data_IF_916398606910
#
_entry.id   IF_916398606910
#
_cell.length_a   1.000
_cell.length_b   1.000
_cell.length_c   1.000
_cell.angle_alpha   90.00
_cell.angle_beta   90.00
_cell.angle_gamma   90.00
#
_symmetry.space_group_name_H-M   'P 1'
#
loop_
_entity.id
_entity.type
_entity.pdbx_description
1 polymer ?
#
# COMPACT_ATOMS: atom_id res chain seq x y z
N UNK A 1 -32.62 34.32 25.83
CA UNK A 1 -32.79 32.92 26.42
C UNK A 1 -32.37 31.98 25.18
N UNK A 2 -31.61 30.92 25.84
CA UNK A 2 -30.90 29.89 24.95
C UNK A 2 -32.10 28.88 24.85
N UNK A 3 -31.92 28.31 23.67
CA UNK A 3 -30.65 26.79 24.22
C UNK A 3 -29.77 26.48 22.74
N UNK A 4 -28.27 26.18 23.48
CA UNK A 4 -27.57 26.05 22.28
C UNK A 4 -27.81 24.59 21.95
N UNK A 5 -27.43 24.44 20.61
CA UNK A 5 -26.94 23.16 20.13
C UNK A 5 -25.87 22.77 20.27
N UNK A 6 -25.57 21.95 21.21
CA UNK A 6 -24.08 21.00 21.44
C UNK A 6 -24.10 19.90 20.51
N UNK A 7 -23.50 19.84 19.32
CA UNK A 7 -23.30 18.49 18.50
C UNK A 7 -21.76 17.83 19.36
N UNK A 8 -21.76 16.87 20.02
CA UNK A 8 -20.65 16.20 20.13
C UNK A 8 -20.65 15.18 19.19
N UNK A 9 -19.59 14.94 18.63
CA UNK A 9 -18.66 13.77 18.11
C UNK A 9 -17.15 14.11 17.59
N UNK A 10 -16.23 13.00 18.21
CA UNK A 10 -16.78 11.81 18.55
C UNK A 10 -15.12 11.57 19.21
N UNK A 11 -14.69 10.41 20.23
CA UNK A 11 -13.93 10.53 21.18
C UNK A 11 -13.04 10.29 20.12
N UNK A 12 -11.62 10.52 20.17
CA UNK A 12 -10.43 9.57 19.23
C UNK A 12 -10.35 8.75 20.46
N UNK A 13 -10.15 7.48 20.73
CA UNK A 13 -9.68 6.53 21.63
C UNK A 13 -7.98 6.29 21.10
N UNK A 14 -7.82 6.94 22.53
CA UNK A 14 -5.68 6.70 22.32
C UNK A 14 -6.11 5.13 22.62
N UNK A 15 -6.15 4.45 21.46
CA UNK A 15 -6.19 3.40 21.23
C UNK A 15 -4.15 3.50 21.04
N UNK A 16 -3.41 3.20 21.76
CA UNK A 16 -1.64 2.94 21.62
C UNK A 16 -1.72 1.81 20.26
N UNK A 17 -1.35 2.52 18.99
CA UNK A 17 -1.12 1.83 18.28
C UNK A 17 0.08 1.04 18.50
N UNK A 18 0.08 -0.47 18.09
CA UNK A 18 0.72 -1.71 18.30
C UNK A 18 1.76 -1.53 16.81
N UNK A 19 2.58 -0.72 17.25
CA UNK A 19 4.03 -0.64 16.19
C UNK A 19 4.52 -1.77 15.07
N UNK A 20 4.55 -3.31 16.78
CA UNK A 20 5.02 -4.03 16.23
C UNK A 20 4.23 -5.02 15.43
N UNK A 21 3.03 -5.10 15.65
CA UNK A 21 1.54 -5.78 15.53
C UNK A 21 1.41 -5.16 13.68
N UNK A 22 1.66 -3.88 13.13
CA UNK A 22 1.15 -3.23 12.17
C UNK A 22 2.54 -3.75 11.23
N UNK A 23 3.53 -3.59 11.93
CA UNK A 23 5.35 -3.57 11.31
C UNK A 23 4.88 -5.09 10.79
N UNK A 24 4.51 -6.24 11.36
CA UNK A 24 4.43 -7.65 11.36
C UNK A 24 3.61 -7.73 10.34
N UNK A 25 2.62 -7.29 10.22
CA UNK A 25 0.96 -7.67 9.79
C UNK A 25 1.40 -6.80 7.96
N UNK A 26 2.31 -5.48 7.88
CA UNK A 26 2.63 -5.22 6.94
C UNK A 26 3.84 -6.51 5.61
N UNK A 27 4.45 -6.68 6.60
CA UNK A 27 5.43 -7.39 5.88
C UNK A 27 5.04 -9.14 5.77
N UNK A 28 3.56 -9.04 6.39
CA UNK A 28 3.03 -10.68 6.01
C UNK A 28 2.56 -10.46 4.83
N UNK A 29 1.73 -9.57 4.41
CA UNK A 29 1.07 -8.75 3.65
C UNK A 29 1.98 -8.57 2.35
N UNK A 30 3.20 -7.82 2.39
CA UNK A 30 4.29 -7.73 1.20
C UNK A 30 4.37 -9.24 0.79
N UNK A 31 4.91 -10.00 1.91
CA UNK A 31 5.47 -11.63 1.59
C UNK A 31 4.17 -12.16 0.66
N UNK A 32 3.45 -12.23 1.09
CA UNK A 32 2.37 -12.53 0.03
C UNK A 32 2.42 -12.24 -1.35
N UNK A 33 2.41 -11.11 -1.42
CA UNK A 33 2.66 -10.16 -2.82
C UNK A 33 4.39 -10.71 -3.26
N UNK A 34 5.21 -10.99 -2.61
CA UNK A 34 5.93 -11.64 -3.70
C UNK A 34 6.21 -13.20 -3.12
N UNK A 35 5.58 -13.82 -2.96
CA UNK A 35 5.71 -15.05 -3.31
C UNK A 35 5.52 -15.20 -4.66
N UNK A 36 4.69 -14.82 -5.28
CA UNK A 36 5.13 -14.85 -6.58
C UNK A 36 6.42 -14.62 -7.89
N UNK A 37 6.96 -14.56 -7.54
CA UNK A 37 8.45 -14.22 -7.64
C UNK A 37 9.31 -15.31 -7.51
N UNK A 38 10.33 -15.32 -8.76
CA UNK A 38 11.92 -16.47 -8.38
C UNK A 38 12.46 -16.94 -7.23
N UNK A 39 12.54 -17.53 -6.93
CA UNK A 39 12.87 -17.43 -4.92
C UNK A 39 15.01 -17.70 -4.97
N UNK A 40 14.93 -18.00 -6.51
CA UNK A 40 16.42 -18.12 -6.98
C UNK A 40 17.15 -16.85 -7.10
N UNK A 41 16.32 -15.43 -7.47
CA UNK A 41 16.93 -14.38 -7.99
C UNK A 41 16.41 -13.21 -6.44
N UNK A 42 15.41 -13.36 -5.30
CA UNK A 42 15.15 -12.86 -4.45
C UNK A 42 15.99 -12.36 -3.48
N UNK A 43 16.65 -11.36 -3.20
CA UNK A 43 17.52 -11.28 -1.42
C UNK A 43 16.72 -10.06 -0.68
N UNK A 44 15.31 -10.19 -0.69
CA UNK A 44 14.15 -9.16 0.21
C UNK A 44 14.44 -9.53 1.06
N UNK A 45 14.66 -10.65 2.51
CA UNK A 45 14.94 -11.57 3.33
C UNK A 45 16.07 -10.76 4.19
N UNK A 46 17.40 -11.01 3.35
CA UNK A 46 18.66 -10.33 3.41
C UNK A 46 19.22 -9.03 3.37
N UNK A 47 18.54 -8.66 2.16
CA UNK A 47 19.05 -7.25 2.26
C UNK A 47 17.80 -6.16 2.23
N UNK A 48 16.57 -6.64 2.39
CA UNK A 48 15.73 -5.42 2.29
C UNK A 48 14.25 -5.32 3.33
N UNK A 49 14.35 -6.77 3.89
CA UNK A 49 13.32 -7.04 5.51
C UNK A 49 13.54 -6.03 6.08
N UNK A 50 14.60 -5.90 6.80
CA UNK A 50 14.91 -5.04 8.05
C UNK A 50 15.06 -3.82 7.45
N UNK A 51 15.54 -3.10 6.42
CA UNK A 51 15.11 -1.71 5.38
C UNK A 51 13.86 -1.27 5.98
N UNK A 52 12.99 -2.24 4.88
CA UNK A 52 11.09 -2.10 5.32
C UNK A 52 10.95 -2.11 6.55
N UNK A 53 10.98 -2.81 7.59
CA UNK A 53 11.18 -3.17 8.55
C UNK A 53 10.92 -1.51 9.64
N UNK A 54 12.44 -0.70 9.67
CA UNK A 54 12.71 0.11 10.25
C UNK A 54 11.53 1.11 9.41
N UNK A 55 11.52 1.42 8.34
CA UNK A 55 10.70 2.59 7.44
C UNK A 55 9.39 2.41 7.36
N UNK A 56 8.48 1.03 7.84
CA UNK A 56 7.38 1.37 8.26
C UNK A 56 7.42 1.61 9.87
N UNK A 57 8.12 1.20 10.96
CA UNK A 57 8.38 1.39 11.95
C UNK A 57 7.98 2.80 12.45
N UNK A 58 8.84 3.76 11.80
CA UNK A 58 9.02 5.05 11.84
C UNK A 58 7.69 6.13 11.02
N UNK A 59 7.13 5.44 10.19
CA UNK A 59 5.67 5.86 9.40
C UNK A 59 4.79 6.05 11.29
N UNK A 60 4.79 4.76 11.82
CA UNK A 60 4.03 4.53 13.12
C UNK A 60 4.22 5.32 14.10
N UNK A 61 5.46 5.37 14.16
CA UNK A 61 5.97 6.15 15.82
C UNK A 61 5.49 7.74 15.00
N UNK A 62 5.77 7.95 13.98
CA UNK A 62 4.99 9.75 13.72
C UNK A 62 3.60 9.62 13.33
N UNK A 63 2.67 8.99 13.44
CA UNK A 63 1.43 8.51 13.47
C UNK A 63 1.36 9.19 12.26
N UNK A 64 1.84 8.64 10.56
CA UNK A 64 1.74 9.44 9.50
C UNK A 64 1.13 8.19 8.68
N UNK A 65 0.74 8.57 7.51
CA UNK A 65 0.42 7.43 6.69
C UNK A 65 1.45 6.60 6.17
N UNK A 66 1.29 5.13 6.11
CA UNK A 66 2.62 4.80 5.13
C UNK A 66 2.52 5.36 3.85
N UNK A 67 3.12 5.56 3.41
CA UNK A 67 3.07 5.82 1.61
C UNK A 67 4.51 4.84 1.03
N UNK A 68 3.67 4.57 -0.37
CA UNK A 68 4.59 3.75 -0.78
C UNK A 68 4.17 4.37 -2.24
N UNK A 69 5.30 4.75 -3.03
CA UNK A 69 5.79 4.58 -4.25
C UNK A 69 6.00 3.68 -4.95
N UNK A 70 5.15 3.90 -6.41
CA UNK A 70 5.45 2.87 -7.31
C UNK A 70 5.51 3.42 -8.45
N UNK A 71 6.72 2.44 -9.35
CA UNK A 71 6.84 3.12 -10.72
C UNK A 71 6.13 1.95 -11.40
N UNK A 72 5.71 2.53 -12.57
CA UNK A 72 4.82 1.39 -13.58
C UNK A 72 3.67 1.94 -13.88
N UNK A 73 2.64 1.40 -14.30
CA UNK A 73 1.49 1.71 -15.37
C UNK A 73 2.00 2.71 -16.84
N UNK A 74 3.12 2.36 -17.40
CA UNK A 74 3.68 3.17 -18.35
C UNK A 74 2.32 3.13 -19.44
N UNK A 75 2.27 4.03 -20.55
CA UNK A 75 1.66 3.29 -21.76
C UNK A 75 1.71 2.08 -22.37
N UNK A 76 0.26 1.25 -22.73
CA UNK A 76 0.16 0.02 -23.09
C UNK A 76 1.50 -0.41 -24.30
N UNK A 77 2.31 -1.03 -24.98
CA UNK A 77 3.24 -1.39 -26.02
C UNK A 77 2.88 -1.29 -27.14
N UNK A 78 3.18 -0.36 -28.39
CA UNK A 78 2.83 -0.39 -29.68
C UNK A 78 2.33 -1.50 -30.47
N UNK A 79 3.14 -2.48 -29.45
CA UNK A 79 2.79 -3.49 -30.61
C UNK A 79 1.78 -4.49 -30.42
N UNK A 80 0.53 -4.25 -31.39
CA UNK A 80 -1.02 -4.85 -31.17
C UNK A 80 -1.44 -6.03 -31.63
N UNK A 81 -0.28 -7.01 -32.27
CA UNK A 81 -0.21 -7.90 -32.97
C UNK A 81 -0.25 -9.25 -32.81
N UNK A 82 -0.50 -8.78 -31.11
CA UNK A 82 -0.20 -10.30 -30.15
C UNK A 82 -0.27 -9.90 -28.70
N UNK A 83 0.19 -8.73 -28.35
CA UNK A 83 0.91 -8.33 -26.92
C UNK A 83 0.06 -7.74 -25.75
N UNK A 84 -1.14 -7.16 -26.36
CA UNK A 84 -1.42 -6.00 -25.89
C UNK A 84 -3.37 -6.18 -26.73
N UNK A 85 -4.63 -5.77 -26.17
CA UNK A 85 -5.54 -5.48 -26.66
C UNK A 85 -6.21 -4.48 -27.55
N UNK A 86 -5.21 -3.28 -27.06
CA UNK A 86 -5.30 -1.82 -27.89
C UNK A 86 -4.67 -1.00 -26.80
N UNK A 87 -4.55 -0.06 -27.60
CA UNK A 87 -3.66 1.36 -26.59
C UNK A 87 -4.34 1.68 -25.57
N UNK A 88 -5.61 1.78 -24.68
CA UNK A 88 -6.08 1.88 -23.62
C UNK A 88 -5.91 0.22 -22.30
N UNK A 89 -6.01 1.03 -21.82
CA UNK A 89 -5.88 0.19 -20.22
C UNK A 89 -6.94 -1.61 -20.31
N UNK A 90 -6.67 -2.45 -19.75
CA UNK A 90 -7.70 -3.05 -20.11
C UNK A 90 -7.82 -4.16 -18.49
N UNK A 91 -8.19 -5.35 -18.63
CA UNK A 91 -8.67 -6.13 -17.75
C UNK A 91 -7.36 -6.32 -16.61
N UNK A 92 -6.24 -6.25 -17.19
CA UNK A 92 -4.54 -6.50 -16.87
C UNK A 92 -4.87 -5.13 -15.43
N UNK A 93 -4.53 -3.92 -15.78
CA UNK A 93 -4.79 -2.81 -15.04
C UNK A 93 -5.51 -2.58 -14.61
N UNK A 94 -6.76 -3.15 -14.24
CA UNK A 94 -7.98 -2.80 -13.29
C UNK A 94 -8.03 -3.84 -12.29
N UNK A 95 -7.53 -5.34 -12.43
CA UNK A 95 -7.06 -6.00 -11.34
C UNK A 95 -5.72 -6.20 -10.94
N UNK A 96 -5.05 -5.17 -11.44
CA UNK A 96 -3.99 -4.51 -10.90
C UNK A 96 -3.61 -3.66 -9.81
N UNK A 97 -4.52 -2.68 -10.18
CA UNK A 97 -5.11 -1.49 -9.07
C UNK A 97 -6.12 -2.02 -8.16
N UNK A 98 -6.58 -3.27 -8.40
CA UNK A 98 -7.93 -3.63 -7.33
C UNK A 98 -6.90 -4.22 -6.45
N UNK A 99 -5.52 -5.28 -6.87
CA UNK A 99 -4.85 -5.63 -5.85
C UNK A 99 -3.75 -4.44 -4.69
N UNK A 100 -3.99 -3.57 -5.52
CA UNK A 100 -3.04 -2.30 -4.75
C UNK A 100 -4.19 -2.03 -3.54
N UNK A 101 -5.04 -1.57 -3.71
CA UNK A 101 -6.17 -0.95 -3.08
C UNK A 101 -6.14 -2.28 -2.11
N UNK A 102 -6.83 -3.51 -2.32
CA UNK A 102 -6.67 -4.50 -1.40
C UNK A 102 -5.42 -4.54 -0.34
N UNK A 103 -4.07 -4.41 -1.17
CA UNK A 103 -3.25 -4.49 0.01
C UNK A 103 -3.58 -3.29 0.86
N UNK A 104 -3.98 -1.65 0.70
CA UNK A 104 -4.09 -0.53 1.05
C UNK A 104 -4.95 -0.45 2.32
N UNK A 105 -6.18 -1.51 1.92
CA UNK A 105 -7.33 -1.48 2.77
C UNK A 105 -6.83 -2.82 3.87
N UNK A 106 -5.87 -3.44 3.51
CA UNK A 106 -5.61 -4.57 4.95
C UNK A 106 -4.88 -4.15 5.65
N UNK A 107 -3.70 -3.08 5.06
CA UNK A 107 -3.29 -2.44 6.11
C UNK A 107 -3.60 -1.70 7.09
N UNK A 108 -4.79 -0.61 6.66
CA UNK A 108 -5.77 0.42 7.61
C UNK A 108 -6.74 -0.47 8.43
N UNK A 109 -7.00 -1.89 7.92
CA UNK A 109 -7.53 -3.11 9.58
C UNK A 109 -6.46 -2.81 10.84
N UNK A 110 -5.26 -2.33 11.25
CA UNK A 110 -4.70 -2.51 11.83
C UNK A 110 -4.08 -1.04 11.73
N UNK A 111 -3.46 -0.53 11.24
CA UNK A 111 -3.01 0.90 10.95
C UNK A 111 -4.01 1.61 10.66
N UNK A 112 -5.18 2.30 10.92
CA UNK A 112 -6.39 3.10 11.24
C UNK A 112 -5.75 4.73 10.58
N UNK A 113 -4.31 5.20 10.55
CA UNK A 113 -3.83 6.47 10.02
C UNK A 113 -3.85 6.17 8.31
N UNK A 114 -3.20 5.07 8.05
CA UNK A 114 -3.84 4.92 6.55
C UNK A 114 -2.66 4.22 5.66
N UNK A 115 -3.05 3.90 4.69
CA UNK A 115 -1.94 3.40 3.73
C UNK A 115 -1.71 3.48 2.51
N UNK A 116 -0.86 4.57 1.73
CA UNK A 116 -1.64 5.16 0.58
C UNK A 116 -0.37 4.29 -0.64
N UNK A 117 -0.61 4.37 -1.53
CA UNK A 117 -0.01 4.10 -3.01
C UNK A 117 0.13 5.03 -3.76
N UNK A 118 1.05 5.78 -4.27
CA UNK A 118 1.07 6.60 -4.97
C UNK A 118 2.27 6.04 -6.60
N UNK A 119 1.50 5.85 -7.57
CA UNK A 119 2.08 5.40 -9.14
C UNK A 119 2.60 6.27 -9.61
N UNK A 120 3.78 6.69 -9.76
CA UNK A 120 4.55 7.21 -10.66
C UNK A 120 4.94 6.54 -11.92
N UNK A 121 3.90 6.91 -12.66
CA UNK A 121 3.85 6.38 -14.24
C UNK A 121 5.31 7.11 -15.03
N UNK A 122 5.69 5.54 -15.43
CA UNK A 122 7.47 5.84 -16.19
C UNK A 122 7.32 5.95 -17.65
N UNK A 123 6.00 5.92 -18.28
CA UNK A 123 5.69 6.23 -20.10
C UNK A 123 5.91 7.37 -20.53
N UNK A 124 7.34 8.27 -20.34
CA UNK A 124 7.30 9.26 -20.74
C UNK A 124 8.47 8.95 -22.47
#
# INVERSE_FOLDING_TARGET
>A
MAPKATTQSAHSSDYAIDKDAVTLHFLRKFAELQSRFDAHTDVFASKGKHFLEETIGRFVDHKEPITIVLPGFPTKTPNHGGKVLGPLPDRAEELALARLEKFCASIEEVYPVGCKVTIFSDGR
#
